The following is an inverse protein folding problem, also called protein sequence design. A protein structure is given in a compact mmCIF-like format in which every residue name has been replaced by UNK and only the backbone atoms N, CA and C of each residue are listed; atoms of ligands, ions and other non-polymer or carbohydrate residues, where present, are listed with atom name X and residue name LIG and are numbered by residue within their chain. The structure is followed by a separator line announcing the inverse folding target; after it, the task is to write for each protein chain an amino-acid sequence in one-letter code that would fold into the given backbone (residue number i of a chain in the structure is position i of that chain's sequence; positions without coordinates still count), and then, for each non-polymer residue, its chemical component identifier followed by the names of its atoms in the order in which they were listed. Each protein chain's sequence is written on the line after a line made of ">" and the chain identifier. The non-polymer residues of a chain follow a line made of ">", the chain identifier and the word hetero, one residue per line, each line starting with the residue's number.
data_IF_383472442836
#
_entry.id   IF_383472442836
#
_cell.length_a   1.000
_cell.length_b   1.000
_cell.length_c   1.000
_cell.angle_alpha   90.00
_cell.angle_beta   90.00
_cell.angle_gamma   90.00
#
_symmetry.space_group_name_H-M   'P 1'
#
loop_
_entity.id
_entity.type
_entity.pdbx_description
1 polymer ?
#
# COMPACT_ATOMS: atom_id res chain seq x y z
N UNK A 1 -0.55 13.55 -31.62
CA UNK A 1 -1.45 12.71 -30.97
C UNK A 1 -1.55 12.21 -30.19
N UNK A 2 -2.32 12.68 -28.87
CA UNK A 2 -1.78 12.03 -27.54
C UNK A 2 -2.65 10.98 -27.11
N UNK A 3 -2.30 9.54 -26.74
CA UNK A 3 -2.63 8.37 -26.61
C UNK A 3 -4.15 8.82 -24.96
N UNK A 4 -5.43 9.02 -24.95
CA UNK A 4 -6.14 8.71 -24.02
C UNK A 4 -6.49 7.07 -22.84
N UNK A 5 -6.65 7.27 -22.43
CA UNK A 5 -6.54 5.94 -21.50
C UNK A 5 -8.33 6.15 -21.44
N UNK A 6 -8.97 5.45 -21.90
CA UNK A 6 -10.50 5.25 -21.87
C UNK A 6 -10.81 3.66 -21.02
N UNK A 7 -11.80 3.58 -19.85
CA UNK A 7 -12.39 2.50 -19.63
C UNK A 7 -13.68 1.67 -20.46
N UNK A 8 -12.82 0.78 -20.62
CA UNK A 8 -14.03 0.09 -21.80
C UNK A 8 -14.26 -1.32 -21.42
N UNK A 9 -15.91 -1.40 -21.30
CA UNK A 9 -16.47 -2.78 -20.12
C UNK A 9 -16.37 -3.78 -21.50
N UNK A 10 -16.12 -5.29 -20.77
CA UNK A 10 -16.19 -6.63 -22.60
C UNK A 10 -16.76 -7.26 -21.47
N UNK A 11 -18.04 -7.72 -21.88
CA UNK A 11 -18.96 -8.87 -21.12
C UNK A 11 -17.89 -10.42 -22.48
N UNK A 12 -17.82 -10.76 -20.94
CA UNK A 12 -17.10 -12.30 -22.01
C UNK A 12 -17.78 -13.33 -20.74
N UNK A 13 -18.18 -14.60 -21.08
CA UNK A 13 -18.40 -15.85 -20.56
C UNK A 13 -19.34 -15.10 -19.54
N UNK A 14 -20.26 -14.38 -19.39
CA UNK A 14 -21.37 -14.11 -18.29
C UNK A 14 -20.53 -12.74 -17.25
N UNK A 15 -19.46 -12.72 -17.38
CA UNK A 15 -18.46 -11.77 -16.54
C UNK A 15 -18.13 -10.76 -16.74
N UNK A 16 -19.00 -9.50 -16.71
CA UNK A 16 -18.24 -8.31 -16.69
C UNK A 16 -17.19 -7.70 -16.66
N UNK A 17 -16.02 -7.04 -17.31
CA UNK A 17 -15.06 -6.74 -16.93
C UNK A 17 -14.74 -5.65 -17.64
N UNK A 18 -14.05 -4.34 -16.85
CA UNK A 18 -13.69 -3.22 -17.21
C UNK A 18 -11.93 -3.33 -17.55
N UNK A 19 -11.29 -2.95 -18.62
CA UNK A 19 -10.18 -2.57 -19.08
C UNK A 19 -10.01 -1.23 -19.24
N UNK A 20 -8.72 -0.78 -19.31
CA UNK A 20 -8.26 0.36 -19.90
C UNK A 20 -7.30 0.28 -21.45
N UNK A 21 -8.28 1.07 -21.98
CA UNK A 21 -7.67 1.06 -23.74
C UNK A 21 -6.81 2.21 -24.07
N UNK A 22 -5.83 2.58 -24.55
CA UNK A 22 -5.48 3.56 -24.74
C UNK A 22 -6.01 3.72 -26.61
N UNK A 23 -6.54 5.05 -26.89
CA UNK A 23 -7.52 4.99 -27.71
C UNK A 23 -6.39 6.35 -28.23
N UNK A 24 -6.49 6.56 -29.82
CA UNK A 24 -6.09 7.50 -30.50
C UNK A 24 -7.69 8.57 -30.98
N UNK A 25 -7.19 9.83 -30.36
CA UNK A 25 -8.68 10.60 -29.94
C UNK A 25 -7.73 11.79 -30.85
N UNK A 26 -8.67 12.02 -32.14
CA UNK A 26 -8.15 12.94 -33.12
C UNK A 26 -9.13 14.11 -33.25
N UNK A 27 -8.97 15.51 -32.75
CA UNK A 27 -9.83 16.42 -32.61
C UNK A 27 -9.43 17.78 -33.00
N UNK A 28 -9.99 18.99 -33.04
CA UNK A 28 -10.01 20.32 -33.38
C UNK A 28 -9.06 20.64 -32.16
N UNK A 29 -8.69 21.98 -31.98
CA UNK A 29 -8.03 23.04 -31.02
C UNK A 29 -9.23 23.16 -29.84
N UNK A 30 -10.37 23.69 -30.35
CA UNK A 30 -11.23 23.93 -29.51
C UNK A 30 -12.20 22.59 -28.32
N UNK A 31 -11.92 21.32 -29.59
CA UNK A 31 -12.34 20.09 -28.66
C UNK A 31 -11.55 19.95 -27.07
N UNK A 32 -9.83 20.37 -27.49
CA UNK A 32 -9.19 20.10 -26.41
C UNK A 32 -9.33 21.36 -25.48
N UNK A 33 -9.48 22.64 -25.76
CA UNK A 33 -9.80 23.53 -25.04
C UNK A 33 -11.29 23.47 -24.04
N UNK A 34 -12.08 22.96 -24.58
CA UNK A 34 -13.62 22.27 -24.47
C UNK A 34 -13.06 21.22 -23.28
N UNK A 35 -12.36 20.23 -23.55
CA UNK A 35 -12.16 19.08 -22.58
C UNK A 35 -11.38 19.41 -21.09
N UNK A 36 -10.41 19.95 -21.81
CA UNK A 36 -9.22 20.27 -20.60
C UNK A 36 -10.12 21.68 -19.33
N UNK A 37 -11.14 22.64 -20.20
CA UNK A 37 -11.42 23.40 -19.07
C UNK A 37 -12.84 22.08 -18.58
N UNK A 38 -13.56 21.33 -19.08
CA UNK A 38 -13.94 20.14 -18.04
C UNK A 38 -13.51 19.90 -17.04
N UNK A 39 -12.11 19.91 -17.39
CA UNK A 39 -11.20 18.91 -16.17
C UNK A 39 -10.15 19.53 -15.10
N UNK A 40 -10.28 20.87 -15.32
CA UNK A 40 -9.98 22.08 -14.83
C UNK A 40 -10.27 22.19 -13.35
N UNK A 41 -11.81 22.02 -12.98
CA UNK A 41 -12.17 22.39 -11.74
C UNK A 41 -11.76 20.84 -10.61
N UNK A 42 -11.97 19.56 -11.74
CA UNK A 42 -11.77 18.37 -10.82
C UNK A 42 -9.99 17.91 -10.74
N UNK A 43 -9.22 18.84 -11.39
CA UNK A 43 -8.16 18.96 -11.50
C UNK A 43 -7.59 19.45 -10.15
N UNK A 44 -8.14 21.09 -9.98
CA UNK A 44 -7.49 21.81 -9.30
C UNK A 44 -7.97 21.65 -7.71
N UNK A 45 -9.38 20.47 -7.33
CA UNK A 45 -9.64 20.03 -6.37
C UNK A 45 -9.01 19.17 -6.24
N UNK A 46 -8.63 18.35 -7.23
CA UNK A 46 -7.64 17.18 -6.67
C UNK A 46 -6.04 17.24 -5.87
N UNK A 47 -5.84 18.44 -6.73
CA UNK A 47 -4.47 19.36 -6.20
C UNK A 47 -4.80 19.92 -5.03
N UNK A 48 -5.70 20.45 -4.57
CA UNK A 48 -6.10 21.32 -3.07
C UNK A 48 -6.01 20.34 -1.76
N UNK A 49 -6.98 18.60 -2.51
CA UNK A 49 -6.81 17.73 -1.39
C UNK A 49 -5.65 17.33 -0.92
N UNK A 50 -4.51 17.60 -2.24
CA UNK A 50 -3.22 16.57 -2.02
C UNK A 50 -2.76 17.45 -1.27
N UNK A 51 -2.28 18.72 -1.27
CA UNK A 51 -1.70 19.73 -0.73
C UNK A 51 -2.17 19.90 0.52
N UNK A 52 -3.41 19.75 0.50
CA UNK A 52 -3.93 20.10 2.25
C UNK A 52 -3.74 18.64 3.14
N UNK A 53 -3.62 17.20 2.48
CA UNK A 53 -3.37 16.20 3.09
C UNK A 53 -1.86 16.23 3.54
N UNK A 54 -1.15 16.36 2.74
CA UNK A 54 0.16 16.43 2.71
C UNK A 54 0.60 16.82 4.13
N UNK A 55 0.18 18.41 3.74
CA UNK A 55 0.26 19.65 5.30
C UNK A 55 -0.18 18.72 6.39
N UNK A 56 -1.35 18.35 6.49
CA UNK A 56 -1.85 17.83 7.85
C UNK A 56 -0.97 16.97 8.08
N UNK A 57 -0.70 15.52 7.72
CA UNK A 57 -0.11 14.37 7.45
C UNK A 57 1.45 15.18 8.38
N UNK A 58 2.00 16.11 7.52
CA UNK A 58 3.43 16.91 8.10
C UNK A 58 3.50 17.58 9.70
N UNK A 59 2.41 18.14 9.25
CA UNK A 59 2.12 18.21 10.84
C UNK A 59 1.56 17.95 12.13
N UNK A 60 1.10 16.80 11.88
CA UNK A 60 0.58 15.60 12.92
C UNK A 60 1.98 15.09 13.18
N UNK A 61 2.58 14.59 12.72
CA UNK A 61 3.89 14.34 12.87
C UNK A 61 4.82 15.24 12.96
N UNK A 62 4.85 16.42 13.43
CA UNK A 62 5.56 17.10 14.16
C UNK A 62 5.07 17.78 15.43
N UNK A 63 4.35 17.23 15.45
CA UNK A 63 3.18 17.79 17.00
C UNK A 63 2.77 16.08 18.31
N UNK A 64 3.84 14.77 17.77
CA UNK A 64 3.49 13.83 18.11
C UNK A 64 3.47 14.26 19.38
N UNK A 65 2.56 13.51 20.42
CA UNK A 65 2.63 12.70 21.61
C UNK A 65 1.42 11.68 21.03
N UNK A 66 1.08 11.04 19.90
CA UNK A 66 0.82 10.17 19.51
C UNK A 66 1.24 9.26 18.82
N UNK A 67 0.96 8.35 18.56
CA UNK A 67 1.67 7.13 16.91
C UNK A 67 0.97 7.86 15.82
N UNK A 68 1.89 7.80 14.30
CA UNK A 68 1.03 7.89 13.73
C UNK A 68 1.64 6.61 12.82
N UNK A 69 0.21 5.77 11.96
CA UNK A 69 1.13 4.39 11.55
C UNK A 69 0.13 4.20 10.40
N UNK A 70 1.85 4.89 9.01
CA UNK A 70 1.31 4.72 7.59
C UNK A 70 1.65 3.60 7.06
N UNK A 71 0.78 3.00 6.56
CA UNK A 71 1.32 1.66 5.82
C UNK A 71 0.81 1.22 4.07
N UNK A 72 1.19 0.49 3.81
CA UNK A 72 0.70 0.28 2.50
C UNK A 72 1.37 -1.19 2.21
N UNK A 73 0.50 -1.92 1.36
CA UNK A 73 1.18 -3.59 1.07
C UNK A 73 2.28 -3.24 -0.17
N UNK A 74 2.84 -3.93 -0.01
CA UNK A 74 3.96 -3.56 -1.57
C UNK A 74 4.12 -5.00 -2.07
N UNK A 75 4.35 -4.66 -3.42
CA UNK A 75 4.50 -5.73 -4.54
C UNK A 75 4.94 -6.95 -3.58
N UNK A 76 3.94 -8.50 -3.63
CA UNK A 76 4.28 -9.81 -3.50
C UNK A 76 5.65 -10.06 -3.95
N UNK A 77 6.57 -10.62 -2.97
CA UNK A 77 7.90 -11.26 -2.98
C UNK A 77 7.76 -12.42 -3.88
N UNK A 78 8.39 -12.57 -5.48
CA UNK A 78 8.01 -14.06 -5.79
C UNK A 78 9.31 -14.61 -5.16
N UNK A 79 9.13 -15.68 -4.77
CA UNK A 79 10.42 -16.40 -4.30
C UNK A 79 11.58 -16.99 -5.45
N UNK A 80 12.72 -16.86 -5.25
CA UNK A 80 13.90 -16.96 -5.81
C UNK A 80 15.21 -17.71 -5.82
N UNK A 81 15.18 -18.21 -6.71
CA UNK A 81 16.76 -19.58 -6.72
C UNK A 81 17.79 -18.53 -6.93
N UNK A 82 19.06 -18.57 -6.13
CA UNK A 82 20.45 -18.46 -6.91
C UNK A 82 20.86 -18.67 -8.48
N UNK A 83 20.32 -20.36 -8.65
CA UNK A 83 20.28 -20.75 -9.71
C UNK A 83 19.07 -21.49 -10.23
N UNK A 84 18.07 -20.57 -10.81
CA UNK A 84 17.19 -21.43 -11.52
C UNK A 84 17.16 -22.11 -12.34
N UNK A 85 17.06 -23.43 -11.89
CA UNK A 85 16.64 -24.64 -13.44
C UNK A 85 14.95 -24.34 -14.28
N UNK A 86 15.82 -24.29 -15.50
CA UNK A 86 15.05 -24.11 -16.37
C UNK A 86 13.60 -24.32 -16.24
N UNK A 87 13.46 -25.37 -15.92
CA UNK A 87 12.26 -26.06 -15.70
C UNK A 87 11.24 -25.20 -14.68
N UNK A 88 12.07 -24.44 -13.58
CA UNK A 88 11.47 -23.33 -12.70
C UNK A 88 11.05 -22.45 -13.14
N UNK A 89 11.65 -21.52 -14.29
CA UNK A 89 11.28 -20.74 -14.84
C UNK A 89 10.29 -20.52 -16.09
N UNK A 90 9.82 -21.79 -16.14
CA UNK A 90 8.94 -21.96 -17.58
C UNK A 90 7.78 -22.31 -17.01
N UNK A 91 7.64 -23.03 -16.07
CA UNK A 91 6.60 -24.11 -15.44
C UNK A 91 6.43 -24.17 -14.01
N UNK A 92 7.21 -23.55 -13.62
CA UNK A 92 5.90 -23.61 -11.35
C UNK A 92 5.62 -22.19 -11.25
N UNK A 93 4.48 -21.59 -11.06
CA UNK A 93 4.27 -20.44 -9.88
C UNK A 93 5.10 -20.50 -9.00
N UNK A 94 6.11 -19.48 -8.85
CA UNK A 94 6.87 -19.37 -7.74
C UNK A 94 6.37 -19.50 -6.68
N UNK A 95 6.54 -19.60 -5.48
CA UNK A 95 5.56 -19.16 -4.33
C UNK A 95 5.95 -17.25 -3.93
N UNK A 96 5.05 -16.98 -3.34
CA UNK A 96 4.79 -15.50 -2.91
C UNK A 96 4.57 -15.64 -1.90
N UNK A 97 5.70 -14.54 -1.32
CA UNK A 97 5.36 -13.78 0.03
C UNK A 97 4.91 -12.43 -0.12
N UNK A 98 3.48 -12.29 0.91
CA UNK A 98 3.14 -11.51 0.95
C UNK A 98 3.46 -10.31 1.65
N UNK A 99 4.12 -9.01 1.59
CA UNK A 99 4.78 -7.98 2.01
C UNK A 99 3.93 -6.72 2.15
N UNK A 100 3.73 -6.46 3.76
CA UNK A 100 3.34 -5.62 3.96
C UNK A 100 3.67 -4.35 5.14
N UNK A 101 4.02 -3.59 4.71
CA UNK A 101 5.01 -2.56 5.43
C UNK A 101 4.49 -1.18 6.24
N UNK A 102 4.93 -0.66 6.99
CA UNK A 102 4.61 -0.18 7.67
C UNK A 102 5.32 0.86 8.28
N UNK A 103 5.57 2.44 8.15
CA UNK A 103 6.38 3.50 9.14
C UNK A 103 5.56 3.96 10.39
N UNK A 104 6.06 3.71 11.51
CA UNK A 104 5.72 4.05 13.00
C UNK A 104 6.30 5.99 13.34
N UNK A 105 5.15 6.44 13.11
CA UNK A 105 5.85 7.40 13.99
C UNK A 105 5.55 7.84 15.54
N UNK A 106 6.30 8.08 16.32
CA UNK A 106 6.14 8.48 17.93
C UNK A 106 6.62 9.48 18.01
N UNK A 107 6.77 9.96 19.27
CA UNK A 107 7.56 11.48 19.75
C UNK A 107 8.73 10.99 20.11
N UNK A 108 9.98 11.18 19.08
CA UNK A 108 11.39 11.07 18.92
C UNK A 108 11.48 9.88 18.07
N UNK A 109 10.36 9.20 17.37
CA UNK A 109 11.03 7.73 16.97
C UNK A 109 10.35 7.62 15.82
N UNK A 110 11.10 6.95 14.50
CA UNK A 110 10.28 6.19 13.69
C UNK A 110 10.70 5.06 13.49
N UNK A 111 10.13 3.90 13.37
CA UNK A 111 9.96 2.86 13.30
C UNK A 111 9.94 2.27 11.72
N UNK A 112 10.60 1.51 10.82
CA UNK A 112 9.71 0.85 9.91
C UNK A 112 9.86 -0.67 10.13
N UNK A 113 8.72 -0.93 9.81
CA UNK A 113 8.58 -2.45 10.14
C UNK A 113 8.13 -2.56 8.45
N UNK A 114 8.51 -4.24 8.42
CA UNK A 114 7.98 -5.44 7.16
C UNK A 114 7.44 -6.72 8.01
N UNK A 115 5.85 -6.83 7.25
CA UNK A 115 5.76 -7.85 7.88
C UNK A 115 5.29 -8.74 6.82
N UNK A 116 5.62 -10.10 6.90
CA UNK A 116 5.56 -11.44 5.94
C UNK A 116 4.64 -12.26 6.39
N UNK A 117 3.85 -12.75 4.84
CA UNK A 117 3.01 -13.86 5.13
C UNK A 117 3.04 -14.95 4.33
N UNK A 118 2.44 -15.98 4.44
CA UNK A 118 2.58 -16.70 3.78
C UNK A 118 1.36 -16.68 2.68
N UNK A 119 0.40 -16.27 2.83
CA UNK A 119 -1.28 -15.81 2.55
C UNK A 119 -1.21 -14.56 1.44
N UNK A 120 -1.51 -14.47 0.53
CA UNK A 120 -1.83 -13.68 -0.82
C UNK A 120 -3.04 -13.49 -0.67
N UNK A 121 -3.53 -12.90 0.71
CA UNK A 121 -4.76 -11.75 1.14
C UNK A 121 -4.60 -10.18 0.53
N UNK A 122 -4.99 -9.89 0.29
CA UNK A 122 -4.96 -8.33 0.69
C UNK A 122 -5.84 -7.44 1.48
N UNK A 123 -7.13 -8.24 1.54
CA UNK A 123 -7.97 -8.09 2.36
C UNK A 123 -8.04 -6.98 3.86
N UNK A 124 -9.06 -6.54 4.31
CA UNK A 124 -9.16 -6.28 5.64
C UNK A 124 -8.67 -6.61 6.46
N UNK A 125 -8.75 -7.96 6.45
CA UNK A 125 -8.59 -8.84 7.58
C UNK A 125 -6.72 -9.18 7.44
N UNK A 126 -6.33 -9.74 6.30
CA UNK A 126 -4.78 -9.41 6.28
C UNK A 126 -4.20 -7.94 6.47
N UNK A 127 -4.76 -7.04 6.12
CA UNK A 127 -4.51 -5.88 6.73
C UNK A 127 -3.88 -6.19 8.41
N UNK A 128 -5.17 -6.38 9.30
CA UNK A 128 -5.37 -6.41 10.72
C UNK A 128 -4.33 -7.35 11.36
N UNK A 129 -4.23 -8.80 10.20
CA UNK A 129 -3.61 -9.28 10.98
C UNK A 129 -1.79 -9.09 10.64
N UNK A 130 -1.45 -8.49 9.42
CA UNK A 130 -0.31 -7.75 9.38
C UNK A 130 0.19 -6.82 10.70
N UNK A 131 -0.44 -5.65 10.70
CA UNK A 131 -0.76 -4.47 12.25
C UNK A 131 -0.45 -5.55 13.35
N UNK A 132 -1.57 -6.52 13.84
CA UNK A 132 -1.13 -6.99 14.85
C UNK A 132 -0.20 -7.11 15.80
N UNK A 133 0.90 -7.94 15.32
CA UNK A 133 2.44 -7.24 15.73
C UNK A 133 2.97 -6.18 16.04
N UNK A 134 2.86 -4.97 14.54
CA UNK A 134 3.22 -3.98 14.91
C UNK A 134 2.59 -3.16 15.75
N UNK A 135 1.18 -3.01 16.34
CA UNK A 135 0.75 -3.02 17.44
C UNK A 135 0.92 -2.97 18.51
N UNK A 136 1.15 -4.35 18.49
CA UNK A 136 1.77 -5.27 19.96
C UNK A 136 2.96 -4.74 20.21
N UNK A 137 3.72 -4.35 19.68
CA UNK A 137 5.34 -3.65 19.75
C UNK A 137 4.99 -2.11 20.44
N UNK A 138 4.52 -1.80 19.41
CA UNK A 138 4.32 -0.30 19.46
C UNK A 138 3.68 0.50 20.66
N UNK A 139 2.65 -0.45 21.23
CA UNK A 139 1.76 -0.24 22.08
C UNK A 139 2.07 -0.67 24.02
N UNK A 140 3.25 -2.06 23.88
CA UNK A 140 3.63 -2.20 24.98
C UNK A 140 4.59 -1.61 25.67
N UNK A 141 5.20 -0.21 25.49
CA UNK A 141 6.21 0.20 25.67
C UNK A 141 6.13 1.91 25.68
N UNK A 142 4.62 2.40 25.34
CA UNK A 142 4.77 3.73 24.41
C UNK A 142 3.57 4.37 26.08
N UNK A 143 3.01 4.10 26.31
CA UNK A 143 1.40 4.66 26.96
C UNK A 143 1.07 5.72 25.85
N UNK A 144 0.90 5.21 24.64
CA UNK A 144 0.46 6.00 23.66
C UNK A 144 -1.22 5.61 23.69
N UNK A 145 -2.35 6.09 23.75
CA UNK A 145 -3.82 5.98 23.87
C UNK A 145 -4.51 6.55 22.77
N UNK A 146 -3.46 7.25 21.57
CA UNK A 146 -3.98 8.10 20.39
C UNK A 146 -3.43 7.04 19.53
N UNK A 147 -4.17 6.96 18.04
CA UNK A 147 -3.72 6.58 16.59
C UNK A 147 -3.72 7.08 15.88
N UNK A 148 -3.00 7.86 14.63
CA UNK A 148 -3.54 7.90 13.56
C UNK A 148 -3.06 6.85 12.39
N UNK A 149 -4.05 6.24 11.94
CA UNK A 149 -3.82 5.65 11.00
C UNK A 149 -3.48 6.42 9.23
N UNK A 150 -2.82 6.08 8.33
CA UNK A 150 -2.31 6.44 7.07
C UNK A 150 -2.73 5.58 6.08
N UNK A 151 -3.17 5.44 4.70
CA UNK A 151 -2.99 4.59 4.17
C UNK A 151 -3.84 4.58 2.60
N UNK A 152 -3.49 4.11 1.48
CA UNK A 152 -3.99 4.49 0.39
C UNK A 152 -5.80 4.35 0.77
N UNK A 153 -6.19 4.50 -0.29
CA UNK A 153 -7.34 3.81 -0.50
C UNK A 153 -8.68 3.16 -0.93
N UNK A 154 -7.57 1.89 -1.82
CA UNK A 154 -8.51 0.44 -2.15
C UNK A 154 -9.23 0.04 -1.50
N UNK A 155 -10.48 0.22 -2.30
CA UNK A 155 -12.07 -0.34 -1.02
C UNK A 155 -11.52 -2.17 -1.27
N UNK A 156 -11.11 -2.86 -1.79
CA UNK A 156 -11.06 -4.03 -1.38
C UNK A 156 -9.74 -4.50 -0.16
N UNK A 157 -9.20 -3.27 0.19
CA UNK A 157 -8.25 -3.55 1.23
C UNK A 157 -8.17 -2.40 2.73
N UNK A 158 -8.22 -0.69 2.37
CA UNK A 158 -8.20 -0.30 3.13
C UNK A 158 -9.35 0.25 3.52
N UNK A 159 -10.36 0.54 2.31
CA UNK A 159 -11.66 1.35 2.52
C UNK A 159 -12.88 1.29 2.33
N UNK A 160 -13.21 0.20 3.15
CA UNK A 160 -14.12 -0.77 3.44
C UNK A 160 -14.96 -0.91 4.70
N UNK A 161 -16.28 -1.26 4.96
CA UNK A 161 -17.29 -1.47 6.18
C UNK A 161 -16.47 -2.49 7.01
N UNK A 162 -16.02 -3.76 6.68
CA UNK A 162 -15.36 -4.45 7.23
C UNK A 162 -14.21 -3.86 8.54
N UNK A 163 -13.27 -3.16 7.01
CA UNK A 163 -12.35 -2.58 8.20
C UNK A 163 -12.63 -1.38 8.90
N UNK A 164 -13.61 -0.98 8.69
CA UNK A 164 -14.19 0.19 9.76
C UNK A 164 -14.52 -0.77 11.27
N UNK A 165 -14.93 -1.55 10.92
CA UNK A 165 -15.92 -2.57 12.18
C UNK A 165 -14.05 -3.17 12.13
N UNK A 166 -13.46 -3.26 12.01
CA UNK A 166 -11.93 -3.90 12.42
C UNK A 166 -11.49 -2.68 13.32
N UNK A 167 -11.42 -1.91 12.56
CA UNK A 167 -10.83 -0.41 13.15
C UNK A 167 -11.22 0.02 14.72
N UNK A 168 -12.63 -0.06 14.49
CA UNK A 168 -13.76 0.08 16.10
C UNK A 168 -13.40 -0.86 17.31
N UNK A 169 -12.65 -2.11 16.87
CA UNK A 169 -12.27 -2.73 17.66
C UNK A 169 -11.05 -3.25 18.12
N UNK A 170 -10.39 -3.66 17.09
CA UNK A 170 -8.60 -4.46 17.33
C UNK A 170 -7.72 -2.85 18.17
N UNK A 171 -7.54 -2.18 18.41
CA UNK A 171 -7.05 -0.89 18.64
C UNK A 171 -7.67 -1.34 20.04
N UNK A 172 -8.68 -0.46 20.24
CA UNK A 172 -9.28 -0.57 21.31
C UNK A 172 -8.93 -1.54 22.39
N UNK A 173 -9.58 -2.74 21.67
CA UNK A 173 -8.87 -3.93 22.55
C UNK A 173 -7.11 -4.03 23.22
N UNK A 174 -6.47 -3.29 22.53
CA UNK A 174 -5.08 -2.90 23.50
C UNK A 174 -5.02 -1.30 24.29
N UNK A 175 -6.17 -1.07 24.10
CA UNK A 175 -5.70 -0.01 25.19
C UNK A 175 -5.80 1.80 24.46
N UNK A 176 -6.07 1.40 23.11
CA UNK A 176 -6.32 2.41 22.20
C UNK A 176 -7.52 3.54 22.43
N UNK A 177 -7.57 4.63 22.71
CA UNK A 177 -9.22 5.15 23.42
C UNK A 177 -9.53 6.28 22.04
N UNK A 178 -8.15 6.85 21.60
CA UNK A 178 -9.17 7.88 20.48
C UNK A 178 -8.23 7.07 18.73
N UNK A 179 -8.53 7.06 17.59
CA UNK A 179 -8.32 6.73 16.84
C UNK A 179 -8.52 7.67 15.79
N UNK A 180 -7.59 7.40 14.27
CA UNK A 180 -8.01 8.42 12.99
C UNK A 180 -8.06 7.48 12.01
N UNK A 181 -8.53 7.56 10.73
CA UNK A 181 -8.49 6.85 9.43
C UNK A 181 -7.90 7.89 8.23
N UNK A 182 -7.01 7.86 7.93
CA UNK A 182 -6.70 9.25 6.60
C UNK A 182 -6.30 8.20 5.48
N UNK A 183 -6.96 8.68 4.38
CA UNK A 183 -6.74 8.00 3.13
C UNK A 183 -6.18 9.17 1.81
N UNK A 184 -5.17 8.66 1.53
CA UNK A 184 -4.09 9.18 0.41
C UNK A 184 -4.79 9.74 -0.35
N UNK A 185 -4.92 10.82 -0.81
CA UNK A 185 -5.37 11.28 -2.95
C UNK A 185 -4.65 10.14 -3.82
N UNK A 186 -5.12 9.74 -4.80
CA UNK A 186 -4.20 8.96 -5.55
C UNK A 186 -2.99 9.63 -6.46
N UNK A 187 -2.21 9.17 -7.34
CA UNK A 187 -1.50 9.45 -7.87
C UNK A 187 -0.28 10.48 -7.79
N UNK A 188 -0.39 11.10 -6.26
CA UNK A 188 0.16 11.81 -5.71
C UNK A 188 1.91 11.31 -5.20
N UNK A 189 2.52 10.10 -5.67
CA UNK A 189 3.52 9.48 -5.67
C UNK A 189 4.18 8.36 -4.28
N UNK A 190 4.89 8.06 -3.86
CA UNK A 190 5.31 6.83 -2.83
C UNK A 190 5.69 7.60 -1.73
N UNK A 191 5.15 6.98 -0.61
CA UNK A 191 4.80 7.13 0.59
C UNK A 191 6.66 5.98 1.34
N UNK A 192 6.93 6.92 2.86
CA UNK A 192 7.52 5.66 3.52
C UNK A 192 7.62 4.27 3.61
N UNK A 193 6.39 3.74 3.35
CA UNK A 193 5.88 2.42 3.46
C UNK A 193 6.58 1.76 2.00
N UNK A 194 6.28 2.60 0.82
CA UNK A 194 7.24 1.86 -0.59
C UNK A 194 8.71 1.88 -0.49
N UNK A 195 9.10 2.90 0.31
CA UNK A 195 10.89 2.98 0.55
C UNK A 195 11.76 1.60 1.34
N UNK A 196 10.17 1.01 2.37
CA UNK A 196 10.85 0.07 3.44
C UNK A 196 10.40 -1.29 2.09
N UNK A 197 9.14 -1.44 1.86
CA UNK A 197 9.28 -2.30 0.58
C UNK A 197 10.36 -2.47 -0.38
N UNK A 198 10.73 -1.80 -1.02
CA UNK A 198 11.85 -1.37 -2.06
C UNK A 198 13.47 -2.26 -1.53
N UNK A 199 13.62 -1.74 -0.19
CA UNK A 199 14.28 -1.87 0.63
C UNK A 199 14.48 -3.28 1.13
N UNK A 200 13.70 -3.95 1.25
CA UNK A 200 12.97 -5.66 1.76
C UNK A 200 13.37 -5.94 0.63
N UNK A 201 12.80 -5.94 -0.70
CA UNK A 201 12.81 -6.90 -2.45
C UNK A 201 14.46 -6.66 -2.29
N UNK A 202 14.98 -5.46 -2.36
CA UNK A 202 16.04 -5.45 -3.25
C UNK A 202 17.51 -6.20 -1.92
N UNK A 203 17.27 -6.44 -0.91
CA UNK A 203 18.23 -7.08 0.33
C UNK A 203 18.00 -8.27 0.06
N UNK A 204 16.73 -9.08 -0.10
CA UNK A 204 16.28 -10.28 -0.61
C UNK A 204 17.04 -10.51 -2.12
N UNK A 205 16.92 -10.13 -2.94
CA UNK A 205 17.29 -10.24 -4.34
C UNK A 205 18.55 -10.49 -4.48
N UNK A 206 19.74 -8.90 -3.39
CA UNK A 206 20.98 -8.77 -3.51
C UNK A 206 21.37 -10.34 -2.58
N UNK A 207 20.46 -10.83 -1.57
CA UNK A 207 21.11 -12.14 -0.77
C UNK A 207 21.11 -13.24 -1.84
N UNK A 208 19.71 -13.35 -2.51
CA UNK A 208 19.45 -14.52 -3.35
C UNK A 208 20.75 -14.36 -4.65
N UNK A 209 21.04 -13.12 -5.29
CA UNK A 209 22.25 -13.23 -6.36
C UNK A 209 23.93 -13.12 -5.38
N UNK A 210 23.93 -13.73 -4.29
CA UNK A 210 25.36 -13.83 -3.65
C UNK A 210 25.19 -15.39 -3.30
N UNK A 211 24.36 -16.10 -3.88
CA UNK A 211 24.85 -17.40 -3.61
C UNK A 211 23.90 -18.48 -2.56
N UNK A 212 22.85 -17.50 -2.01
CA UNK A 212 21.79 -17.88 -1.39
C UNK A 212 20.40 -18.41 -2.04
N UNK A 213 18.98 -19.08 -1.45
CA UNK A 213 17.93 -19.11 -2.16
C UNK A 213 16.61 -18.86 -0.91
N UNK A 214 15.69 -18.24 -1.77
CA UNK A 214 15.18 -17.67 -0.74
C UNK A 214 13.51 -18.39 -1.41
N UNK A 215 12.64 -19.89 -0.82
CA UNK A 215 12.23 -20.68 -1.52
C UNK A 215 10.87 -20.51 -1.10
N UNK A 216 10.52 -19.98 0.29
CA UNK A 216 9.27 -19.89 0.71
C UNK A 216 9.02 -18.47 1.61
N UNK A 217 7.87 -18.18 1.88
CA UNK A 217 8.01 -16.57 2.48
C UNK A 217 8.79 -16.79 4.19
N UNK A 218 8.86 -17.86 4.85
CA UNK A 218 9.26 -18.63 5.98
C UNK A 218 11.00 -17.91 5.68
N UNK A 219 11.53 -17.89 4.52
CA UNK A 219 13.11 -17.97 4.48
C UNK A 219 13.11 -16.21 3.81
N UNK A 220 12.35 -15.45 3.59
CA UNK A 220 12.06 -14.19 3.53
C UNK A 220 12.41 -13.65 4.52
N UNK A 221 11.19 -14.25 5.71
CA UNK A 221 10.89 -13.87 7.13
C UNK A 221 12.45 -13.70 8.00
N UNK A 222 13.03 -14.73 8.00
CA UNK A 222 14.46 -15.38 8.33
C UNK A 222 15.30 -14.35 8.00
N UNK A 223 15.81 -13.98 6.57
CA UNK A 223 16.68 -13.04 5.97
C UNK A 223 16.43 -11.83 6.72
N UNK A 224 15.04 -11.14 7.10
CA UNK A 224 14.70 -9.95 7.70
C UNK A 224 15.55 -9.92 9.01
#
# INVERSE_FOLDING_TARGET
>A
MAPMAERERVCSEGKTYSHFVKKAITGTWEDLLKSFNEKLDALAKHQYIWIHQVEQCRALKNSLHEAVVHMDFYENYACKLNVEVQSFHFGGSRKQATVHTCMVYTAGKSQAYATISDSLRHDERAVWGHLKPVLDEVLSNTGITTVHFMSDGPLTQYRNQNNFYLMCTMPFLRGIKELTRNFSEKSHGKGAPDGIGGSVKRGADAFVLQGSDIQQPQDLFSFL
#
